data_IF_387199125202
#
_entry.id   IF_387199125202
#
_cell.length_a   1.000
_cell.length_b   1.000
_cell.length_c   1.000
_cell.angle_alpha   90.00
_cell.angle_beta   90.00
_cell.angle_gamma   90.00
#
_symmetry.space_group_name_H-M   'P 1'
#
loop_
_entity.id
_entity.type
_entity.pdbx_description
1 polymer ?
#
# COMPACT_ATOMS: atom_id res chain seq x y z
N UNK A 1 15.04 -1.34 24.58
CA UNK A 1 13.44 -0.74 23.99
C UNK A 1 12.75 -1.80 24.24
N UNK A 2 11.88 0.04 24.80
CA UNK A 2 10.69 -0.20 25.58
C UNK A 2 9.38 -0.92 25.43
N UNK A 3 8.75 -1.74 26.10
CA UNK A 3 7.58 -1.92 25.38
C UNK A 3 6.19 -0.75 25.89
N UNK A 4 6.62 0.34 26.20
CA UNK A 4 5.65 1.04 25.55
C UNK A 4 6.15 2.08 24.47
N UNK A 5 7.08 1.85 23.80
CA UNK A 5 7.42 2.61 22.14
C UNK A 5 6.72 1.72 21.47
N UNK A 6 6.85 0.22 21.27
CA UNK A 6 6.05 -0.71 20.67
C UNK A 6 4.68 -0.81 20.89
N UNK A 7 3.94 -0.40 22.64
CA UNK A 7 2.76 -0.12 21.81
C UNK A 7 1.95 0.89 21.48
N UNK A 8 2.86 2.31 21.56
CA UNK A 8 2.50 3.08 20.63
C UNK A 8 2.22 3.13 19.02
N UNK A 9 3.24 2.38 18.43
CA UNK A 9 3.60 2.17 17.25
C UNK A 9 2.33 0.94 16.62
N UNK A 10 2.23 0.41 17.28
CA UNK A 10 0.95 -0.81 17.10
C UNK A 10 -0.03 0.28 17.12
N UNK A 11 -0.41 0.68 18.24
CA UNK A 11 -2.15 1.38 17.91
C UNK A 11 -2.24 2.34 16.84
N UNK A 12 -1.08 3.59 16.60
CA UNK A 12 -0.46 4.20 15.04
C UNK A 12 -0.77 3.20 14.02
N UNK A 13 -0.45 2.29 14.09
CA UNK A 13 -0.87 1.09 12.69
C UNK A 13 -1.81 0.71 12.52
N UNK A 14 -2.53 0.55 13.50
CA UNK A 14 -3.94 0.38 13.33
C UNK A 14 -4.72 1.01 13.55
N UNK A 15 -4.51 2.53 13.61
CA UNK A 15 -5.27 3.97 13.41
C UNK A 15 -5.15 4.12 11.97
N UNK A 16 -3.92 3.74 11.42
CA UNK A 16 -3.64 3.98 9.46
C UNK A 16 -4.52 3.10 8.91
N UNK A 17 -4.46 2.16 9.43
CA UNK A 17 -5.55 0.68 8.48
C UNK A 17 -7.17 1.08 8.74
N UNK A 18 -7.22 1.71 9.92
CA UNK A 18 -8.72 2.49 9.94
C UNK A 18 -9.21 3.73 9.38
N UNK A 19 -8.13 3.70 8.46
CA UNK A 19 -8.30 5.70 7.80
C UNK A 19 -8.64 4.62 6.23
N UNK A 20 -7.74 3.96 5.93
CA UNK A 20 -8.00 3.24 4.46
C UNK A 20 -9.54 3.34 3.98
N UNK A 21 -10.02 3.29 4.66
CA UNK A 21 -11.88 3.00 4.23
C UNK A 21 -12.45 4.96 4.56
N UNK A 22 -11.31 5.37 5.36
CA UNK A 22 -12.05 7.16 4.69
C UNK A 22 -12.93 7.35 3.93
N UNK A 23 -14.36 8.28 4.62
CA UNK A 23 -15.04 8.62 2.47
C UNK A 23 -13.94 9.97 2.05
N UNK A 24 -13.50 10.75 2.48
CA UNK A 24 -12.33 11.37 1.62
C UNK A 24 -11.05 10.52 1.27
N UNK A 25 -11.38 10.68 -0.49
CA UNK A 25 -10.08 9.44 -0.74
C UNK A 25 -8.39 10.43 -0.14
N UNK A 26 -8.53 11.77 0.12
CA UNK A 26 -7.36 12.17 0.25
C UNK A 26 -7.10 11.50 1.67
N UNK A 27 -7.85 11.32 2.72
CA UNK A 27 -7.45 10.26 4.03
C UNK A 27 -7.06 9.28 3.63
N UNK A 28 -7.37 8.58 2.83
CA UNK A 28 -7.38 7.26 2.56
C UNK A 28 -6.12 7.40 0.99
N UNK A 29 -5.35 7.75 0.72
CA UNK A 29 -4.08 7.66 0.00
C UNK A 29 -2.90 7.95 1.17
N UNK A 30 -3.33 8.76 2.35
CA UNK A 30 -2.39 9.42 3.54
C UNK A 30 -1.97 8.58 3.89
N UNK A 31 -2.97 7.53 4.90
CA UNK A 31 -3.22 6.53 5.45
C UNK A 31 -2.57 5.44 4.91
N UNK A 32 -2.29 4.96 3.60
CA UNK A 32 -1.74 4.11 2.56
C UNK A 32 -0.14 4.52 2.77
N UNK A 33 0.25 5.84 2.36
CA UNK A 33 1.24 6.95 2.81
C UNK A 33 2.32 5.92 4.17
N UNK A 34 1.48 6.55 5.17
CA UNK A 34 1.89 5.80 6.25
C UNK A 34 2.04 4.51 7.05
N UNK A 35 1.28 3.82 5.96
CA UNK A 35 1.15 2.02 6.40
C UNK A 35 2.53 2.02 4.97
N UNK A 36 2.69 2.02 4.58
CA UNK A 36 4.41 1.56 3.77
C UNK A 36 5.51 2.64 4.53
N UNK A 37 5.56 3.45 5.30
CA UNK A 37 6.51 4.34 5.87
C UNK A 37 6.71 2.99 7.37
N UNK A 38 5.73 2.74 7.88
CA UNK A 38 5.93 1.89 8.58
C UNK A 38 6.77 0.35 8.53
N UNK A 39 6.33 -0.28 7.17
CA UNK A 39 6.95 -0.85 6.79
C UNK A 39 6.68 -2.51 7.14
N UNK A 40 5.71 -2.57 7.58
CA UNK A 40 4.82 -3.57 8.83
C UNK A 40 4.15 -4.31 7.81
N UNK A 41 4.21 -5.82 7.69
CA UNK A 41 3.78 -6.82 6.16
C UNK A 41 1.98 -6.89 6.83
N UNK A 42 2.50 -6.75 7.61
CA UNK A 42 0.19 -6.92 8.61
C UNK A 42 -0.31 -5.55 7.37
N UNK A 43 0.41 -4.50 7.32
CA UNK A 43 -0.26 -3.39 5.61
C UNK A 43 -0.77 -4.11 4.83
N UNK A 44 0.25 -5.01 4.30
CA UNK A 44 0.23 -5.47 2.76
C UNK A 44 -1.10 -5.97 1.92
N UNK A 45 -1.87 -6.68 2.73
CA UNK A 45 -3.39 -7.12 2.60
C UNK A 45 -4.46 -6.23 2.41
N UNK A 46 -4.75 -4.81 3.26
CA UNK A 46 -5.14 -3.66 3.83
C UNK A 46 -4.99 -2.93 2.37
N UNK A 47 -3.39 -2.77 1.67
CA UNK A 47 -2.90 -1.86 0.41
C UNK A 47 -3.42 -2.63 -0.49
N UNK A 48 -3.62 -4.21 -0.24
CA UNK A 48 -3.79 -4.67 -1.44
C UNK A 48 -4.86 -4.56 -2.22
N UNK A 49 -6.00 -4.43 -1.12
CA UNK A 49 -7.38 -3.90 -0.99
C UNK A 49 -7.71 -2.72 -1.81
N UNK A 50 -7.03 -1.85 -1.57
CA UNK A 50 -6.84 -0.45 -2.40
C UNK A 50 -6.79 -0.43 -3.72
N UNK A 51 -5.44 -1.28 -3.73
CA UNK A 51 -5.59 -1.35 -5.50
C UNK A 51 -7.25 -1.06 -6.44
N UNK A 52 -8.16 -1.54 -5.53
CA UNK A 52 -9.41 -1.82 -6.00
C UNK A 52 -10.57 -0.26 -5.64
N UNK A 53 -9.67 0.57 -5.05
CA UNK A 53 -10.77 1.85 -4.88
C UNK A 53 -10.58 2.69 -5.28
N UNK A 54 -12.54 3.18 -5.51
CA UNK A 54 -12.77 4.06 -6.57
C UNK A 54 -11.91 5.18 -7.18
N UNK A 55 -11.13 5.95 -6.17
CA UNK A 55 -10.40 7.01 -7.01
C UNK A 55 -8.77 6.61 -7.31
N UNK A 56 -8.92 7.09 -7.87
CA UNK A 56 -7.52 6.50 -9.19
C UNK A 56 -6.29 6.61 -7.82
N UNK A 57 -6.16 7.86 -7.58
CA UNK A 57 -4.96 8.15 -6.33
C UNK A 57 -4.61 7.06 -5.51
N UNK A 58 -6.34 6.98 -4.96
CA UNK A 58 -5.63 5.74 -3.60
C UNK A 58 -5.21 4.60 -4.63
N UNK A 59 -5.95 4.38 -5.57
CA UNK A 59 -4.92 3.25 -6.73
C UNK A 59 -3.48 3.37 -6.73
N UNK A 60 -3.62 4.10 -7.32
CA UNK A 60 -1.65 4.77 -7.56
C UNK A 60 -1.09 4.56 -7.03
N UNK A 61 -1.72 5.45 -5.64
CA UNK A 61 -0.63 5.28 -4.16
C UNK A 61 -0.33 3.96 -3.65
N UNK A 62 -2.05 3.23 -3.68
CA UNK A 62 -1.56 1.79 -3.73
C UNK A 62 -0.37 0.92 -3.88
N UNK A 63 -0.36 0.78 -5.51
CA UNK A 63 0.72 0.30 -6.42
C UNK A 63 1.61 0.80 -6.26
N UNK A 64 1.86 2.33 -5.73
CA UNK A 64 3.46 2.63 -4.97
C UNK A 64 3.85 1.84 -3.92
N UNK A 65 3.08 1.52 -2.72
CA UNK A 65 3.37 1.44 -1.37
C UNK A 65 3.67 -0.14 -1.36
N UNK A 66 3.02 -1.13 -1.78
CA UNK A 66 3.54 -1.99 -2.22
C UNK A 66 4.73 -2.45 -2.56
N UNK A 67 5.28 -1.58 -3.93
CA UNK A 67 6.64 -1.09 -4.65
C UNK A 67 7.52 -0.60 -4.10
N UNK A 68 7.00 -0.01 -2.81
CA UNK A 68 7.74 0.68 -1.93
C UNK A 68 8.25 -0.62 -0.84
N UNK A 69 7.58 -1.05 -0.39
CA UNK A 69 7.49 -2.05 0.67
C UNK A 69 8.26 -3.80 0.33
N UNK A 70 8.15 -3.75 -0.93
CA UNK A 70 8.84 -4.83 -1.59
C UNK A 70 8.73 -6.46 -1.38
N UNK A 71 7.18 -6.27 -0.96
CA UNK A 71 6.58 -8.06 0.43
C UNK A 71 6.52 -8.62 -1.41
N UNK A 72 7.40 -10.05 -1.64
CA UNK A 72 6.62 -10.59 -2.91
C UNK A 72 5.50 -11.36 -3.05
N UNK A 73 4.95 -10.91 -2.03
CA UNK A 73 3.47 -11.74 -1.99
C UNK A 73 2.51 -10.46 -2.60
N UNK A 74 3.10 -9.20 -3.16
CA UNK A 74 1.78 -8.11 -3.43
C UNK A 74 2.14 -8.79 -5.21
N UNK A 75 3.19 -9.57 -5.68
CA UNK A 75 3.07 -9.31 -7.02
C UNK A 75 1.53 -9.80 -7.59
N UNK A 76 1.31 -11.17 -7.52
CA UNK A 76 -0.17 -11.57 -8.37
C UNK A 76 -0.83 -10.59 -8.00
N UNK A 77 -1.76 -9.75 -7.09
CA UNK A 77 -2.75 -8.49 -6.81
C UNK A 77 -2.13 -7.36 -7.50
N UNK A 78 -0.96 -6.93 -7.96
CA UNK A 78 -0.26 -6.15 -8.62
C UNK A 78 -0.62 -6.36 -10.03
N UNK A 79 0.10 -7.91 -10.46
CA UNK A 79 -0.48 -8.22 -12.26
C UNK A 79 -1.80 -8.06 -12.23
N UNK A 80 -3.07 -8.46 -11.53
CA UNK A 80 -4.32 -8.25 -11.72
C UNK A 80 -4.70 -7.21 -12.09
N UNK A 81 -4.42 -6.09 -10.80
CA UNK A 81 -4.96 -4.71 -10.90
C UNK A 81 -4.39 -3.83 -12.25
N UNK A 82 -3.56 -4.62 -12.91
CA UNK A 82 -2.78 -3.61 -14.36
C UNK A 82 -4.32 -3.31 -15.21
N UNK A 83 -5.00 -4.62 -15.49
CA UNK A 83 -6.31 -4.85 -16.38
C UNK A 83 -7.24 -3.95 -16.12
N UNK A 84 -7.76 -3.17 -17.29
CA UNK A 84 -8.73 -2.06 -17.19
C UNK A 84 -8.43 -0.89 -16.71
N UNK A 85 -7.30 -0.65 -16.35
CA UNK A 85 -6.92 0.87 -15.17
C UNK A 85 -6.70 2.03 -16.21
N UNK A 86 -6.49 3.11 -16.37
CA UNK A 86 -5.69 3.92 -16.14
C UNK A 86 -4.53 3.66 -16.64
N UNK A 87 -4.00 5.04 -18.19
CA UNK A 87 -2.15 5.09 -17.87
C UNK A 87 -1.36 5.10 -16.70
N UNK A 88 -1.49 6.87 -16.44
CA UNK A 88 -0.38 6.44 -15.11
C UNK A 88 -0.99 5.73 -13.75
N UNK A 89 -1.98 4.67 -13.75
CA UNK A 89 -1.86 3.84 -12.10
C UNK A 89 -1.26 3.03 -12.93
N UNK A 90 -1.43 2.08 -14.42
CA UNK A 90 -0.29 1.17 -15.12
C UNK A 90 1.01 1.56 -14.94
N UNK A 91 1.54 2.99 -15.28
CA UNK A 91 2.78 2.79 -15.34
C UNK A 91 3.42 2.61 -14.26
N UNK A 92 2.72 3.36 -12.68
CA UNK A 92 2.99 2.60 -11.66
C UNK A 92 2.55 1.31 -10.89
N UNK A 93 2.00 0.44 -11.67
CA UNK A 93 1.77 -0.66 -11.28
C UNK A 93 3.32 -1.40 -11.53
N UNK A 94 3.33 -1.13 -13.26
CA UNK A 94 4.70 -2.06 -13.54
C UNK A 94 5.92 -1.42 -12.67
N UNK A 95 6.34 -0.26 -12.12
CA UNK A 95 7.30 0.32 -11.43
C UNK A 95 7.36 -0.67 -10.37
N UNK A 96 6.22 -0.77 -9.44
CA UNK A 96 6.10 -1.56 -8.57
C UNK A 96 6.45 -2.66 -8.43
N UNK A 97 6.03 -3.43 -9.37
CA UNK A 97 6.15 -5.09 -10.11
C UNK A 97 7.94 -4.72 -9.74
N UNK A 98 8.46 -4.09 -10.66
CA UNK A 98 10.17 -4.19 -10.92
C UNK A 98 10.56 -3.90 -9.91
N UNK A 99 10.05 -2.82 -8.70
CA UNK A 99 10.61 -2.62 -7.42
C UNK A 99 10.58 -4.57 -6.55
N UNK A 100 9.64 -4.71 -6.25
CA UNK A 100 9.81 -5.74 -5.61
C UNK A 100 10.71 -6.91 -6.23
N UNK A 101 10.50 -6.85 -7.47
CA UNK A 101 11.64 -8.26 -8.08
C UNK A 101 12.83 -7.81 -8.00
N UNK A 102 13.51 -6.31 -8.09
CA UNK A 102 15.12 -5.87 -8.06
C UNK A 102 15.08 -6.20 -6.01
N UNK A 103 14.22 -5.89 -5.59
CA UNK A 103 14.63 -6.01 -4.16
C UNK A 103 14.84 -7.74 -3.28
N UNK A 104 14.40 -8.36 -4.06
CA UNK A 104 14.43 -9.76 -3.53
C UNK A 104 15.38 -10.95 -4.28
N UNK A 105 16.04 -10.06 -5.61
CA UNK A 105 17.36 -10.77 -6.05
C UNK A 105 18.42 -10.60 -5.41
#
# INVERSE_FOLDING_TARGET
MDKEEESGKREKHAHFISLISDPDPSTRWKAIEALARDGNEASVDPIITALGDEDWRVRQKAAWALGYMGFERALPPLRRAIRGEREGVKEMIVEAIEEIIRKNQ
#
